data_IF_559169860819
#
_entry.id   IF_559169860819
#
_cell.length_a   1.000
_cell.length_b   1.000
_cell.length_c   1.000
_cell.angle_alpha   90.00
_cell.angle_beta   90.00
_cell.angle_gamma   90.00
#
_symmetry.space_group_name_H-M   'P 1'
#
loop_
_entity.id
_entity.type
_entity.pdbx_description
1 polymer ?
#
# COMPACT_ATOMS: atom_id res chain seq x y z
N UNK A 1 -20.71 -12.24 14.08
CA UNK A 1 -19.59 -13.17 13.58
C UNK A 1 -19.73 -13.87 14.14
N UNK A 2 -19.58 -14.24 15.49
CA UNK A 2 -20.54 -15.68 16.92
C UNK A 2 -21.29 -16.62 16.13
N UNK A 3 -22.54 -16.15 15.33
CA UNK A 3 -23.78 -17.06 14.65
C UNK A 3 -22.85 -17.33 13.43
N UNK A 4 -21.96 -16.70 12.44
CA UNK A 4 -21.03 -17.64 11.50
C UNK A 4 -20.21 -18.61 11.96
N UNK A 5 -19.79 -18.09 13.02
CA UNK A 5 -18.54 -19.23 13.64
C UNK A 5 -19.53 -20.16 14.08
N UNK A 6 -20.51 -20.87 15.05
CA UNK A 6 -21.24 -21.64 15.31
C UNK A 6 -22.25 -22.08 14.11
N UNK A 7 -21.97 -21.70 12.78
CA UNK A 7 -23.06 -22.54 11.61
C UNK A 7 -21.66 -23.13 11.13
N UNK A 8 -20.33 -22.70 11.50
CA UNK A 8 -19.18 -22.44 10.54
C UNK A 8 -18.60 -24.69 10.53
N UNK A 9 -18.25 -25.47 10.19
CA UNK A 9 -17.48 -26.65 10.21
C UNK A 9 -16.27 -26.42 9.82
N UNK A 10 -16.06 -25.67 8.62
CA UNK A 10 -14.76 -25.45 8.13
C UNK A 10 -13.97 -24.40 7.84
N UNK A 11 -15.03 -23.83 6.80
CA UNK A 11 -14.78 -22.81 6.01
C UNK A 11 -15.60 -21.59 5.79
N UNK A 12 -15.31 -20.28 6.27
CA UNK A 12 -15.99 -19.30 5.87
C UNK A 12 -15.30 -18.25 4.57
N UNK A 13 -15.69 -17.89 3.62
CA UNK A 13 -15.71 -16.86 2.45
C UNK A 13 -16.66 -15.57 3.14
N UNK A 14 -15.26 -14.45 2.95
CA UNK A 14 -15.96 -13.14 3.22
C UNK A 14 -15.82 -12.11 2.48
N UNK A 15 -16.79 -11.62 1.63
CA UNK A 15 -15.85 -10.59 0.60
C UNK A 15 -16.25 -9.36 1.66
N UNK A 16 -14.96 -8.72 1.03
CA UNK A 16 -14.76 -7.17 1.87
C UNK A 16 -14.45 -6.13 1.07
N UNK A 17 -14.65 -4.61 0.82
CA UNK A 17 -14.48 -3.78 -0.21
C UNK A 17 -14.26 -2.69 1.14
N UNK A 18 -13.45 -1.65 1.12
CA UNK A 18 -13.23 -0.87 2.25
C UNK A 18 -11.41 -0.40 1.97
N UNK A 19 -11.34 0.81 1.70
CA UNK A 19 -9.88 1.60 1.37
C UNK A 19 -9.29 1.23 2.50
N UNK A 20 -10.41 2.27 3.82
CA UNK A 20 -9.36 2.53 5.61
C UNK A 20 -9.17 1.24 6.00
N UNK A 21 -7.88 1.69 6.87
CA UNK A 21 -7.33 0.53 8.28
C UNK A 21 -7.96 0.53 8.79
N UNK A 22 -9.26 1.33 9.25
CA UNK A 22 -10.31 1.31 10.42
C UNK A 22 -11.52 0.79 10.30
N UNK A 23 -11.57 0.51 8.98
CA UNK A 23 -12.64 -0.62 8.68
C UNK A 23 -11.65 -2.00 8.74
N UNK A 24 -11.10 -2.27 8.08
CA UNK A 24 -9.69 -3.28 8.10
C UNK A 24 -9.81 -3.81 9.11
N UNK A 25 -9.52 -3.12 10.45
CA UNK A 25 -9.24 -3.29 12.15
C UNK A 25 -10.60 -3.62 12.16
N UNK A 26 -11.92 -3.18 12.39
CA UNK A 26 -13.00 -3.41 12.58
C UNK A 26 -13.19 -5.19 12.30
N UNK A 27 -13.43 -5.77 11.00
CA UNK A 27 -13.21 -6.57 10.38
C UNK A 27 -12.70 -7.88 11.26
N UNK A 28 -11.24 -7.52 11.21
CA UNK A 28 -10.59 -8.46 11.64
C UNK A 28 -10.73 -9.07 13.13
N UNK A 29 -11.02 -7.92 14.12
CA UNK A 29 -11.21 -8.19 15.64
C UNK A 29 -12.69 -8.71 15.65
N UNK A 30 -13.31 -7.94 14.41
CA UNK A 30 -14.58 -9.44 14.55
C UNK A 30 -14.30 -10.78 14.29
N UNK A 31 -13.81 -10.57 13.40
CA UNK A 31 -13.61 -12.44 12.98
C UNK A 31 -12.58 -13.10 14.00
N UNK A 32 -11.36 -12.48 14.90
CA UNK A 32 -10.43 -12.83 15.76
C UNK A 32 -11.98 -12.74 16.97
N UNK A 33 -12.47 -12.10 17.49
CA UNK A 33 -13.20 -11.92 18.53
C UNK A 33 -14.02 -12.85 18.24
N UNK A 34 -14.70 -13.64 17.15
CA UNK A 34 -15.64 -15.25 17.47
C UNK A 34 -15.05 -16.24 17.00
N UNK A 35 -13.45 -16.18 17.78
CA UNK A 35 -12.85 -17.45 17.44
C UNK A 35 -12.75 -18.17 15.96
N UNK A 36 -12.15 -17.01 15.24
CA UNK A 36 -12.12 -17.82 13.75
C UNK A 36 -10.80 -17.15 13.53
N UNK A 37 -9.81 -17.49 12.52
CA UNK A 37 -8.54 -16.79 11.81
C UNK A 37 -8.76 -16.88 10.66
N UNK A 38 -8.31 -15.63 10.08
CA UNK A 38 -8.27 -15.71 8.63
C UNK A 38 -7.00 -16.66 7.94
N UNK A 39 -6.79 -17.48 7.07
CA UNK A 39 -5.91 -18.32 6.36
C UNK A 39 -6.06 -17.77 5.12
N UNK A 40 -6.36 -16.68 4.21
CA UNK A 40 -5.88 -16.07 3.10
C UNK A 40 -6.82 -14.95 2.86
N UNK A 41 -6.35 -14.57 1.92
CA UNK A 41 -6.98 -13.40 1.63
C UNK A 41 -6.41 -13.01 -0.19
N UNK A 42 -7.42 -12.21 -0.56
CA UNK A 42 -6.94 -12.46 -2.15
C UNK A 42 -8.07 -11.26 -3.20
N UNK A 43 -7.75 -10.92 -3.49
CA UNK A 43 -9.07 -9.16 -4.51
C UNK A 43 -9.17 -10.04 -5.43
N UNK A 44 -10.54 -9.36 -5.86
CA UNK A 44 -11.28 -10.30 -6.89
C UNK A 44 -11.79 -8.99 -7.73
N UNK A 45 -11.73 -8.72 -8.74
CA UNK A 45 -12.32 -7.82 -9.80
C UNK A 45 -13.78 -8.07 -9.79
N UNK A 46 -14.56 -6.89 -9.22
CA UNK A 46 -15.92 -7.49 -8.78
C UNK A 46 -16.72 -6.13 -9.62
N UNK A 47 -15.78 -4.91 -10.07
CA UNK A 47 -16.21 -3.80 -10.35
C UNK A 47 -16.30 -3.52 -11.67
N UNK A 48 -17.17 -3.38 -12.36
CA UNK A 48 -17.31 -2.96 -13.73
C UNK A 48 -16.25 -1.49 -13.96
N UNK A 49 -16.05 -1.93 -15.70
CA UNK A 49 -14.97 -0.70 -15.82
C UNK A 49 -15.92 0.42 -16.53
N UNK A 50 -16.88 0.51 -16.21
CA UNK A 50 -18.04 1.84 -16.44
C UNK A 50 -18.66 2.67 -15.10
N UNK A 51 -18.04 2.52 -14.14
CA UNK A 51 -18.43 3.76 -12.82
C UNK A 51 -17.88 4.71 -13.30
N UNK A 52 -18.29 5.42 -13.46
CA UNK A 52 -17.89 7.35 -13.77
C UNK A 52 -17.28 7.66 -11.58
N UNK A 53 -17.37 6.98 -10.61
CA UNK A 53 -16.71 7.19 -9.58
C UNK A 53 -15.44 6.33 -9.84
N UNK A 54 -14.98 5.32 -10.29
CA UNK A 54 -13.94 4.72 -10.69
C UNK A 54 -12.84 6.03 -11.70
N UNK A 55 -13.03 6.80 -12.46
CA UNK A 55 -12.32 7.25 -13.11
C UNK A 55 -12.20 8.97 -12.66
N UNK A 56 -11.97 9.04 -11.20
CA UNK A 56 -11.95 10.24 -10.49
C UNK A 56 -11.01 9.99 -8.95
N UNK A 57 -10.42 8.98 -8.63
CA UNK A 57 -9.80 8.68 -7.50
C UNK A 57 -9.15 7.72 -7.36
N UNK A 58 -8.61 7.12 -6.43
CA UNK A 58 -7.92 5.69 -6.00
C UNK A 58 -8.84 4.83 -5.31
N UNK A 59 -10.01 4.65 -5.84
CA UNK A 59 -10.97 4.01 -5.62
C UNK A 59 -10.71 2.14 -5.85
N UNK A 60 -10.96 1.37 -4.98
CA UNK A 60 -10.69 0.03 -4.86
C UNK A 60 -11.37 -0.49 -6.18
N UNK A 61 -10.77 -0.81 -7.50
CA UNK A 61 -11.24 -1.66 -8.51
C UNK A 61 -11.54 -2.81 -8.19
N UNK A 62 -11.75 -3.22 -7.28
CA UNK A 62 -11.95 -5.17 -6.30
C UNK A 62 -12.45 -5.41 -5.08
N UNK A 63 -13.32 -6.24 -4.99
CA UNK A 63 -13.21 -6.65 -3.63
C UNK A 63 -11.83 -7.60 -2.81
N UNK A 64 -12.23 -7.08 -1.83
CA UNK A 64 -10.92 -8.61 -1.44
C UNK A 64 -11.88 -9.63 -0.70
N UNK A 65 -11.60 -10.60 -1.17
CA UNK A 65 -12.10 -12.25 -0.69
C UNK A 65 -11.40 -12.75 0.63
N UNK A 66 -11.54 -12.89 1.87
CA UNK A 66 -11.06 -13.32 3.07
C UNK A 66 -11.82 -14.33 3.22
N UNK A 67 -10.70 -15.58 3.41
CA UNK A 67 -11.35 -16.97 3.96
C UNK A 67 -10.53 -17.10 5.74
N UNK A 68 -11.36 -17.72 6.17
CA UNK A 68 -11.28 -17.77 7.47
C UNK A 68 -12.13 -19.10 7.86
N UNK A 69 -10.84 -19.95 9.17
CA UNK A 69 -11.69 -21.23 9.43
C UNK A 69 -11.58 -20.79 11.06
N UNK A 70 -12.35 -21.96 11.84
CA UNK A 70 -12.84 -21.79 12.98
C UNK A 70 -11.02 -21.92 13.97
N UNK A 71 -11.01 -21.37 15.30
CA UNK A 71 -9.83 -21.37 15.20
C UNK A 71 -9.61 -21.31 17.03
N UNK A 72 -8.89 -22.08 17.48
CA UNK A 72 -8.55 -22.04 18.94
C UNK A 72 -7.12 -20.81 19.01
N UNK A 73 -7.06 -19.58 19.31
CA UNK A 73 -5.93 -18.65 19.94
C UNK A 73 -5.28 -19.48 20.91
N UNK A 74 -4.36 -19.84 21.01
CA UNK A 74 -3.60 -20.12 22.16
C UNK A 74 -2.13 -19.46 22.15
N UNK A 75 -2.32 -19.07 23.75
CA UNK A 75 -0.78 -18.76 24.53
C UNK A 75 -0.65 -17.45 23.66
N UNK A 76 0.52 -17.09 24.31
CA UNK A 76 1.46 -15.57 23.80
C UNK A 76 2.20 -15.59 22.93
N UNK A 77 2.92 -15.02 22.21
CA UNK A 77 4.28 -15.18 21.39
C UNK A 77 4.71 -13.65 21.39
N UNK A 78 6.07 -13.86 21.46
CA UNK A 78 6.52 -12.03 21.30
C UNK A 78 6.48 -11.36 19.47
N UNK A 79 5.81 -9.84 20.13
CA UNK A 79 5.58 -8.90 18.78
C UNK A 79 7.08 -9.39 17.44
N UNK A 80 7.83 -9.50 18.09
CA UNK A 80 9.70 -9.98 17.17
C UNK A 80 9.23 -11.23 16.26
N UNK A 81 8.73 -12.20 16.67
CA UNK A 81 8.48 -13.04 16.12
C UNK A 81 7.63 -12.88 14.90
N UNK A 82 6.31 -12.89 15.82
CA UNK A 82 4.89 -12.39 14.84
C UNK A 82 5.53 -11.35 13.91
N UNK A 83 5.98 -10.20 14.22
CA UNK A 83 6.34 -9.31 13.19
C UNK A 83 7.26 -9.92 12.00
N UNK A 84 8.03 -10.55 11.86
CA UNK A 84 8.91 -11.32 11.17
C UNK A 84 8.44 -12.69 10.57
N UNK A 85 7.58 -13.07 11.08
CA UNK A 85 6.71 -13.82 10.01
C UNK A 85 5.30 -13.35 9.10
N UNK A 86 4.66 -12.27 9.92
CA UNK A 86 4.00 -11.31 8.93
C UNK A 86 5.18 -11.02 7.81
N UNK A 87 5.88 -9.79 7.98
CA UNK A 87 7.07 -9.27 6.86
C UNK A 87 7.18 -10.38 5.73
N UNK A 88 7.34 -11.89 6.44
CA UNK A 88 7.67 -12.61 5.44
C UNK A 88 6.80 -12.75 4.36
N UNK A 89 5.53 -13.82 4.99
CA UNK A 89 4.45 -13.76 4.55
C UNK A 89 3.48 -12.40 3.38
N UNK A 90 3.74 -11.57 3.98
CA UNK A 90 3.38 -9.93 3.37
C UNK A 90 4.31 -9.86 1.71
N UNK A 91 5.22 -9.84 2.16
CA UNK A 91 6.20 -10.28 0.54
C UNK A 91 6.00 -11.34 0.04
N UNK A 92 5.98 -12.60 0.39
CA UNK A 92 5.95 -13.58 -0.62
C UNK A 92 4.39 -13.41 -1.26
N UNK A 93 3.13 -12.81 -0.45
CA UNK A 93 1.73 -12.47 -1.34
C UNK A 93 1.75 -11.45 -2.09
N UNK A 94 2.87 -9.93 -1.64
CA UNK A 94 2.85 -8.86 -2.62
C UNK A 94 3.48 -9.36 -3.87
N UNK A 95 4.86 -10.17 -4.16
CA UNK A 95 5.13 -10.73 -4.92
C UNK A 95 3.97 -11.82 -5.86
N UNK A 96 3.58 -12.53 -5.56
CA UNK A 96 2.61 -13.28 -5.64
C UNK A 96 1.23 -12.92 -6.59
N UNK A 97 1.13 -11.81 -5.76
CA UNK A 97 -0.30 -10.68 -6.37
C UNK A 97 0.18 -9.74 -7.80
N UNK A 98 1.65 -9.46 -7.88
CA UNK A 98 1.62 -8.21 -8.40
C UNK A 98 2.47 -8.90 -9.40
N UNK A 99 2.97 -10.40 -9.60
CA UNK A 99 2.85 -11.32 -10.56
C UNK A 99 1.50 -11.48 -11.67
N UNK A 100 0.37 -11.84 -10.89
CA UNK A 100 -1.16 -12.18 -11.37
C UNK A 100 -1.45 -11.02 -12.05
N UNK A 101 -0.95 -9.24 -11.71
CA UNK A 101 -1.19 -7.91 -12.66
C UNK A 101 -1.70 -7.22 -11.63
N UNK A 102 -2.09 -8.11 -9.75
CA UNK A 102 -2.78 -7.03 -9.55
C UNK A 102 -1.79 -5.62 -9.03
N UNK A 103 -2.28 -4.54 -8.70
CA UNK A 103 -1.15 -3.30 -8.18
C UNK A 103 -2.25 -2.52 -7.36
N UNK A 104 -1.66 -1.15 -7.00
CA UNK A 104 -2.05 -0.12 -6.14
C UNK A 104 -2.85 -0.67 -4.97
N UNK A 105 -3.86 0.38 -3.94
CA UNK A 105 -4.56 -0.60 -3.32
C UNK A 105 -4.79 -1.76 -2.64
N UNK A 106 -5.43 -2.16 -4.28
CA UNK A 106 -6.20 -3.82 -3.84
C UNK A 106 -5.02 -4.44 -3.76
N UNK A 107 -3.67 -4.57 -3.99
CA UNK A 107 -2.70 -5.27 -3.50
C UNK A 107 -2.43 -5.28 -2.20
N UNK A 108 -2.14 -3.44 -1.83
CA UNK A 108 -1.77 -3.88 -0.14
C UNK A 108 -3.10 -4.28 0.62
N UNK A 109 -4.08 -3.62 0.27
CA UNK A 109 -5.17 -4.05 1.06
C UNK A 109 -5.23 -6.05 1.01
N UNK A 110 -4.86 -6.42 0.16
CA UNK A 110 -5.02 -8.18 0.34
C UNK A 110 -4.58 -8.75 1.11
N UNK A 111 -2.90 -8.09 1.20
CA UNK A 111 -2.00 -8.08 2.21
C UNK A 111 -2.48 -8.81 3.39
N UNK A 112 -3.14 -7.89 4.03
CA UNK A 112 -3.80 -7.59 5.21
C UNK A 112 -4.44 -8.61 5.69
N UNK A 113 -4.97 -9.76 4.82
CA UNK A 113 -5.48 -10.99 5.90
C UNK A 113 -4.10 -11.99 5.98
N UNK A 114 -2.71 -11.74 5.41
CA UNK A 114 -1.70 -12.37 5.71
C UNK A 114 -1.11 -12.58 6.88
N UNK A 115 -1.39 -11.21 6.97
CA UNK A 115 -0.51 -10.73 8.28
C UNK A 115 -1.66 -10.47 9.65
N UNK A 116 -2.93 -10.62 9.65
CA UNK A 116 -3.66 -11.09 10.57
C UNK A 116 -3.98 -12.71 10.41
N UNK A 117 -3.55 -13.11 9.82
CA UNK A 117 -3.69 -14.99 9.63
C UNK A 117 -2.04 -15.45 10.82
N UNK A 118 -1.23 -14.57 10.51
CA UNK A 118 -0.12 -14.73 11.56
C UNK A 118 -0.36 -14.11 13.16
N UNK A 119 -1.41 -13.51 13.44
CA UNK A 119 -1.13 -12.99 14.76
C UNK A 119 -2.82 -13.89 15.54
N UNK A 120 -3.27 -14.33 14.57
CA UNK A 120 -4.66 -14.76 14.89
C UNK A 120 -4.42 -16.55 15.59
N UNK A 121 -2.99 -16.70 15.11
CA UNK A 121 -2.77 -18.02 16.09
C UNK A 121 -2.70 -17.73 17.48
N UNK A 122 -1.95 -16.84 17.81
CA UNK A 122 -2.18 -16.54 19.28
C UNK A 122 -3.21 -15.49 20.16
N UNK A 123 -3.62 -15.79 21.31
CA UNK A 123 -4.08 -15.10 21.89
C UNK A 123 -3.77 -13.77 22.08
N UNK A 124 -2.42 -13.80 22.81
CA UNK A 124 -2.25 -12.64 22.99
C UNK A 124 -0.76 -11.94 22.70
N UNK A 125 0.03 -11.18 21.40
CA UNK A 125 1.05 -10.73 21.38
C UNK A 125 1.44 -9.61 22.13
N UNK A 126 2.75 -9.75 22.74
CA UNK A 126 3.12 -8.68 23.87
C UNK A 126 4.78 -8.28 22.89
N UNK A 127 4.84 -6.69 23.11
CA UNK A 127 6.54 -6.13 22.99
C UNK A 127 6.96 -6.21 23.72
N UNK A 128 8.31 -6.07 23.50
CA UNK A 128 9.50 -5.66 24.70
C UNK A 128 9.28 -5.05 26.05
N UNK A 129 8.17 -4.16 26.06
CA UNK A 129 7.85 -3.28 27.11
C UNK A 129 6.29 -4.42 28.00
N UNK A 130 6.12 -5.30 27.50
CA UNK A 130 4.83 -6.03 28.11
C UNK A 130 3.74 -5.72 27.67
N UNK A 131 3.19 -3.93 26.61
CA UNK A 131 2.37 -4.16 26.37
C UNK A 131 1.42 -4.96 24.81
N UNK A 132 0.14 -5.35 24.95
CA UNK A 132 -0.02 -6.09 23.76
C UNK A 132 0.20 -5.45 22.68
N UNK A 133 0.08 -6.07 21.29
CA UNK A 133 -0.40 -5.12 19.90
C UNK A 133 -1.59 -5.40 19.87
N UNK A 134 -2.04 -4.57 18.85
CA UNK A 134 -3.63 -4.11 18.68
C UNK A 134 -3.25 -4.55 16.80
N UNK A 135 -4.68 -5.15 16.47
CA UNK A 135 -5.21 -5.50 15.45
C UNK A 135 -4.61 -4.19 13.97
N UNK A 136 -4.85 -2.71 14.65
CA UNK A 136 -4.19 -1.45 14.07
C UNK A 136 -3.39 -1.26 13.84
N UNK A 137 -2.45 -1.66 14.97
CA UNK A 137 -0.89 -1.46 14.88
C UNK A 137 -0.28 -2.81 14.16
N UNK A 138 -1.00 -4.01 14.03
CA UNK A 138 -0.34 -4.99 12.97
C UNK A 138 -0.79 -4.26 11.21
N UNK A 139 -1.90 -3.85 11.18
CA UNK A 139 -2.28 -3.66 9.71
C UNK A 139 -1.57 -2.29 9.27
N UNK A 140 -1.08 -1.64 9.90
CA UNK A 140 0.04 -0.37 10.03
C UNK A 140 0.97 -1.04 9.31
N UNK A 141 1.57 -1.48 10.39
CA UNK A 141 2.91 -2.49 9.68
C UNK A 141 2.78 -3.42 8.52
N UNK A 142 1.65 -4.55 8.39
CA UNK A 142 1.54 -4.75 7.19
C UNK A 142 1.48 -4.43 5.60
N UNK A 143 1.21 -2.82 5.85
CA UNK A 143 0.77 -1.63 4.70
C UNK A 143 2.49 -0.95 4.39
N UNK A 144 3.05 -1.20 5.77
CA UNK A 144 4.52 -0.28 5.41
C UNK A 144 5.36 -1.81 4.69
N UNK A 145 5.27 -2.78 5.30
CA UNK A 145 5.65 -3.98 4.56
C UNK A 145 5.25 -4.17 3.36
N UNK A 146 4.22 -4.41 2.77
CA UNK A 146 3.42 -4.31 1.32
C UNK A 146 4.31 -3.72 0.78
N UNK A 147 4.28 -2.11 1.35
CA UNK A 147 4.62 -1.10 0.40
C UNK A 147 6.50 -1.66 -0.17
N UNK A 148 7.11 -1.71 1.06
CA UNK A 148 8.44 -2.11 0.76
C UNK A 148 8.63 -3.21 -0.32
N UNK A 149 7.91 -4.22 -0.53
CA UNK A 149 7.90 -5.52 -0.54
C UNK A 149 7.74 -5.05 -2.45
N UNK A 150 6.55 -4.09 -2.81
CA UNK A 150 5.93 -3.64 -3.90
C UNK A 150 7.39 -2.57 -4.59
N UNK A 151 8.14 -2.53 -3.72
CA UNK A 151 9.44 -1.40 -4.53
C UNK A 151 10.49 -1.63 -3.97
N UNK A 152 10.33 -3.33 -3.70
CA UNK A 152 11.87 -4.08 -3.29
C UNK A 152 12.88 -4.21 -4.68
N UNK A 153 12.39 -4.31 -5.58
CA UNK A 153 12.47 -4.84 -7.04
C UNK A 153 13.37 -3.26 -7.48
N UNK A 154 13.08 -1.93 -7.28
CA UNK A 154 13.78 -0.86 -7.61
C UNK A 154 15.25 -0.04 -6.89
N UNK A 155 16.09 -0.11 -7.62
CA UNK A 155 17.00 0.46 -7.06
C UNK A 155 17.14 1.88 -7.39
N UNK A 156 16.77 2.71 -7.13
CA UNK A 156 16.66 4.64 -7.17
C UNK A 156 17.01 4.86 -5.95
N UNK A 157 16.57 6.42 -6.23
CA UNK A 157 16.98 7.41 -5.05
C UNK A 157 15.74 7.24 -4.55
N UNK A 158 15.71 8.52 -3.20
CA UNK A 158 14.43 8.12 -2.66
C UNK A 158 12.96 8.98 -2.76
N UNK A 159 13.61 10.09 -3.83
CA UNK A 159 12.46 10.50 -4.54
C UNK A 159 11.93 10.13 -5.84
N UNK A 160 12.40 9.19 -6.59
CA UNK A 160 12.01 8.92 -7.15
C UNK A 160 11.41 7.30 -6.65
N UNK A 161 11.88 6.97 -5.79
CA UNK A 161 10.69 5.82 -5.09
C UNK A 161 9.52 6.30 -4.60
N UNK A 162 9.71 7.60 -4.02
CA UNK A 162 8.42 8.37 -3.26
C UNK A 162 7.72 8.60 -4.83
N UNK A 163 8.48 9.02 -6.03
CA UNK A 163 7.35 9.54 -7.14
C UNK A 163 6.66 8.11 -7.52
N UNK A 164 7.27 6.81 -7.79
CA UNK A 164 6.66 5.53 -8.36
C UNK A 164 5.65 5.01 -7.26
N UNK A 165 6.02 5.00 -5.63
CA UNK A 165 5.69 4.59 -4.96
C UNK A 165 3.86 5.01 -4.53
N UNK A 166 4.10 6.68 -4.69
CA UNK A 166 2.44 6.97 -4.85
C UNK A 166 1.71 6.76 -6.11
N UNK A 167 2.45 6.70 -7.44
CA UNK A 167 1.73 6.67 -8.48
C UNK A 167 1.55 5.33 -8.58
N UNK A 168 1.91 4.12 -7.95
CA UNK A 168 1.40 2.77 -7.73
C UNK A 168 0.25 2.67 -6.37
N UNK A 169 -0.21 3.84 -5.79
CA UNK A 169 -1.06 3.42 -4.39
C UNK A 169 -1.71 4.19 -4.69
N UNK A 170 -2.00 5.54 -5.36
CA UNK A 170 -2.94 6.95 -5.61
C UNK A 170 -3.40 7.29 -7.00
N UNK A 171 -2.63 6.45 -8.30
CA UNK A 171 -2.18 6.91 -9.09
C UNK A 171 -1.82 8.70 -9.41
N UNK A 172 -2.73 9.05 -10.59
CA UNK A 172 -2.47 10.65 -10.90
C UNK A 172 -3.38 11.86 -10.72
N UNK A 173 -4.34 10.87 -10.02
CA UNK A 173 -5.77 11.82 -8.79
C UNK A 173 -5.93 12.18 -7.97
N UNK A 174 -6.49 13.20 -7.92
CA UNK A 174 -6.16 13.84 -6.80
C UNK A 174 -6.74 12.75 -5.09
N UNK A 175 -6.20 13.17 -3.92
CA UNK A 175 -6.26 12.94 -3.03
C UNK A 175 -5.87 13.82 -1.66
N UNK A 176 -6.98 13.45 -0.41
CA UNK A 176 -6.69 14.38 1.03
C UNK A 176 -5.37 14.34 1.44
N UNK A 177 -5.10 15.26 1.98
CA UNK A 177 -3.27 15.65 3.13
C UNK A 177 -3.40 14.59 4.03
N UNK A 178 -4.31 14.08 4.75
CA UNK A 178 -3.62 13.04 5.53
C UNK A 178 -3.15 11.57 4.80
N UNK A 179 -4.07 11.49 3.49
CA UNK A 179 -3.27 10.14 3.39
C UNK A 179 -1.87 10.67 2.69
N UNK A 180 -1.85 11.41 2.07
CA UNK A 180 -0.26 11.89 1.56
C UNK A 180 0.73 12.06 2.45
N UNK A 181 0.28 12.26 4.46
CA UNK A 181 0.95 12.23 5.26
C UNK A 181 1.18 11.25 5.90
N UNK A 182 0.26 10.16 5.41
CA UNK A 182 0.36 8.55 6.26
C UNK A 182 1.31 8.13 4.66
N UNK A 183 1.04 8.02 3.72
CA UNK A 183 1.82 7.47 2.81
C UNK A 183 3.29 8.01 2.89
N UNK A 184 3.98 9.60 3.58
CA UNK A 184 5.15 9.75 3.71
C UNK A 184 5.52 9.15 4.53
N UNK A 185 4.95 8.49 5.80
CA UNK A 185 5.31 7.92 6.94
C UNK A 185 5.52 6.13 6.55
N UNK A 186 4.99 5.68 5.55
CA UNK A 186 5.01 4.30 5.11
C UNK A 186 6.81 3.88 4.70
N UNK A 187 7.79 4.02 5.20
CA UNK A 187 9.02 3.30 5.17
C UNK A 187 9.74 3.91 3.90
N UNK A 188 9.24 5.26 3.89
CA UNK A 188 10.88 6.23 3.31
C UNK A 188 11.35 7.18 4.22
N UNK A 189 12.58 7.39 4.11
CA UNK A 189 13.54 8.46 4.54
C UNK A 189 13.26 10.11 4.33
N UNK A 190 11.95 10.11 3.26
CA UNK A 190 11.78 11.79 3.11
C UNK A 190 10.67 12.17 3.74
N UNK A 191 11.10 13.17 4.23
CA UNK A 191 9.73 13.98 4.91
C UNK A 191 8.54 14.69 4.20
N UNK A 192 7.72 14.72 4.34
CA UNK A 192 6.07 15.17 3.43
C UNK A 192 6.53 17.09 3.05
N UNK A 193 7.69 17.61 4.11
CA UNK A 193 7.72 19.06 3.63
C UNK A 193 8.90 18.93 2.10
N UNK A 194 9.89 17.95 2.14
CA UNK A 194 10.72 17.57 1.00
C UNK A 194 10.37 17.03 -0.11
N UNK A 195 9.13 16.06 0.13
CA UNK A 195 8.10 15.75 -1.12
C UNK A 195 7.68 16.98 -1.88
N UNK A 196 7.27 18.09 -1.04
CA UNK A 196 6.69 19.25 -1.54
C UNK A 196 7.40 19.81 -2.16
N UNK A 197 8.18 20.67 -1.71
CA UNK A 197 9.49 21.17 -1.66
C UNK A 197 10.16 20.13 -3.23
N UNK A 198 10.38 19.27 -3.26
CA UNK A 198 10.84 19.05 -4.63
C UNK A 198 9.51 18.72 -5.89
N UNK A 199 8.88 19.35 -5.54
CA UNK A 199 7.57 19.28 -6.46
C UNK A 199 7.15 18.10 -6.75
N UNK A 200 7.26 17.08 -6.27
CA UNK A 200 7.07 15.70 -6.56
C UNK A 200 5.11 15.76 -6.26
N UNK A 201 4.68 16.35 -5.19
CA UNK A 201 3.15 16.75 -4.73
C UNK A 201 2.92 17.92 -4.99
N UNK A 202 2.23 18.40 -5.89
CA UNK A 202 1.52 19.30 -5.87
C UNK A 202 0.04 19.64 -5.04
N UNK A 203 -0.40 20.47 -4.20
CA UNK A 203 -1.34 20.79 -3.06
C UNK A 203 -1.80 21.78 -3.91
N UNK A 204 -3.61 21.61 -4.16
CA UNK A 204 -4.55 22.42 -4.68
C UNK A 204 -5.35 22.38 -3.35
N UNK A 205 -5.77 23.47 -2.81
CA UNK A 205 -6.42 23.65 -1.19
C UNK A 205 -6.18 22.68 -0.55
N UNK A 206 -7.29 21.82 -0.20
CA UNK A 206 -6.99 20.81 1.10
C UNK A 206 -6.62 19.59 0.02
N UNK A 207 -6.58 19.20 -1.32
CA UNK A 207 -6.50 18.27 -1.83
C UNK A 207 -4.81 17.93 -2.46
N UNK A 208 -4.09 17.15 -2.89
CA UNK A 208 -3.01 16.85 -3.50
C UNK A 208 -3.10 16.17 -4.77
N UNK A 209 -2.14 16.05 -5.58
CA UNK A 209 -2.06 15.17 -6.98
C UNK A 209 -0.32 14.95 -7.22
N UNK A 210 0.11 14.11 -8.00
CA UNK A 210 1.11 13.95 -8.31
C UNK A 210 1.37 14.94 -9.49
N UNK A 211 2.59 15.43 -9.07
CA UNK A 211 2.91 16.78 -9.88
C UNK A 211 3.52 15.54 -11.58
N UNK A 212 2.65 16.14 -12.88
CA UNK A 212 3.11 15.72 -13.73
C UNK A 212 4.07 16.02 -14.85
N UNK A 213 5.16 15.46 -15.38
CA UNK A 213 6.32 15.82 -16.15
C UNK A 213 6.38 17.42 -16.41
N UNK A 214 4.94 18.11 -16.62
CA UNK A 214 4.66 19.03 -17.56
C UNK A 214 5.23 20.25 -16.81
N UNK A 215 4.12 19.97 -15.43
CA UNK A 215 4.04 20.53 -14.32
C UNK A 215 5.23 21.00 -13.45
N UNK A 216 6.27 19.90 -13.99
CA UNK A 216 7.61 19.36 -13.19
C UNK A 216 9.09 20.49 -14.10
N UNK A 217 8.27 20.37 -15.25
CA UNK A 217 9.93 21.05 -16.15
C UNK A 217 9.19 22.14 -16.52
N UNK A 218 8.54 23.00 -15.69
CA UNK A 218 8.37 24.35 -15.90
C UNK A 218 9.66 24.77 -15.33
N UNK A 219 10.51 23.97 -14.64
CA UNK A 219 11.92 24.51 -14.03
C UNK A 219 12.63 23.94 -14.88
N UNK A 220 13.10 24.81 -15.88
CA UNK A 220 14.19 24.42 -16.90
C UNK A 220 14.99 23.57 -16.21
N UNK A 221 16.02 23.97 -15.38
CA UNK A 221 16.91 23.63 -14.55
C UNK A 221 16.64 21.59 -13.83
N UNK A 222 15.41 21.06 -13.81
CA UNK A 222 14.98 19.87 -13.14
C UNK A 222 16.43 19.05 -14.31
N UNK A 223 16.04 18.15 -13.17
CA UNK A 223 16.93 16.91 -14.39
C UNK A 223 17.77 17.18 -15.50
N UNK A 224 18.38 18.24 -15.30
CA UNK A 224 19.54 18.76 -16.09
C UNK A 224 21.05 17.96 -15.54
N UNK A 225 21.26 17.84 -14.47
CA UNK A 225 22.58 17.00 -13.89
C UNK A 225 22.11 15.73 -13.73
N UNK A 226 22.99 14.46 -13.97
CA UNK A 226 23.19 13.55 -13.39
C UNK A 226 23.21 13.27 -11.97
N UNK A 227 23.28 13.99 -11.51
CA UNK A 227 22.78 13.84 -9.89
C UNK A 227 22.05 14.20 -9.54
N UNK A 228 20.83 14.57 -10.04
CA UNK A 228 19.53 14.41 -10.04
C UNK A 228 18.76 12.91 -9.63
N UNK A 229 17.52 13.54 -9.42
CA UNK A 229 16.96 12.50 -8.93
C UNK A 229 16.72 11.96 -10.54
N UNK A 230 16.93 10.61 -10.28
CA UNK A 230 16.22 9.30 -11.59
C UNK A 230 14.81 10.14 -12.22
N UNK A 231 13.52 10.18 -11.64
CA UNK A 231 12.49 10.97 -11.66
C UNK A 231 12.65 12.56 -12.88
N UNK A 232 13.43 13.04 -12.31
CA UNK A 232 14.18 14.86 -12.62
C UNK A 232 14.37 14.02 -14.16
N UNK A 233 15.45 13.36 -13.97
CA UNK A 233 15.87 13.38 -15.76
C UNK A 233 14.97 12.65 -16.30
N UNK A 234 13.89 11.44 -16.09
CA UNK A 234 13.18 10.99 -16.79
C UNK A 234 11.85 11.86 -17.17
N UNK A 235 11.57 12.90 -16.24
CA UNK A 235 10.55 13.79 -16.60
C UNK A 235 11.16 14.78 -17.86
N UNK A 236 12.64 15.80 -17.69
CA UNK A 236 12.94 16.25 -18.25
C UNK A 236 12.93 15.48 -19.73
N UNK A 237 13.64 14.46 -19.88
CA UNK A 237 13.34 13.70 -20.84
C UNK A 237 12.88 13.21 -21.72
N UNK A 238 11.31 13.19 -21.08
CA UNK A 238 9.67 13.21 -21.88
C UNK A 238 9.27 14.59 -22.09
N UNK A 239 10.12 15.85 -21.90
CA UNK A 239 10.03 17.28 -22.20
C UNK A 239 10.60 17.55 -23.32
N UNK A 240 11.77 17.46 -23.41
CA UNK A 240 12.81 17.19 -24.51
C UNK A 240 11.98 15.92 -25.81
N UNK A 241 11.38 14.72 -25.13
CA UNK A 241 10.50 14.57 -26.66
C UNK A 241 9.39 15.20 -26.76
N UNK A 242 8.19 15.26 -26.30
CA UNK A 242 7.34 16.33 -26.43
C UNK A 242 7.35 17.79 -27.30
N UNK A 243 8.90 18.28 -26.91
CA UNK A 243 9.37 19.77 -27.62
C UNK A 243 10.24 19.04 -28.84
N UNK A 244 10.23 17.46 -29.27
CA UNK A 244 10.72 17.66 -30.70
C UNK A 244 12.54 17.26 -30.81
N UNK A 245 12.90 17.64 -29.33
CA UNK A 245 14.72 17.73 -29.35
C UNK A 245 15.24 16.22 -28.87
N UNK A 246 14.70 15.36 -29.67
CA UNK A 246 15.63 13.79 -29.44
C UNK A 246 16.88 13.81 -29.28
N UNK A 247 17.80 14.86 -29.58
CA UNK A 247 19.23 15.19 -29.69
C UNK A 247 19.80 15.12 -27.78
N UNK A 248 18.61 16.07 -27.44
CA UNK A 248 18.90 15.99 -25.98
C UNK A 248 18.90 14.83 -24.73
N UNK A 249 17.97 13.97 -25.39
CA UNK A 249 17.05 13.07 -24.89
C UNK A 249 18.61 11.69 -24.50
N UNK A 250 19.57 11.40 -25.23
CA UNK A 250 20.47 10.90 -25.56
C UNK A 250 21.30 11.10 -24.43
N UNK A 251 21.66 12.00 -23.78
CA UNK A 251 22.29 12.76 -22.87
C UNK A 251 21.90 12.37 -21.37
N UNK A 252 20.86 11.81 -21.26
CA UNK A 252 19.84 11.46 -19.60
C UNK A 252 19.83 10.40 -19.54
N UNK A 253 20.09 9.36 -20.49
CA UNK A 253 20.17 7.72 -20.54
C UNK A 253 21.02 7.42 -20.08
#
# INVERSE_FOLDING_TARGET
FDAIEYQTSEIVSIMFAHQSTEAWTTLCNSILGARMNITGSWPMDTEMANRSLGLAGAALESSVTVSCRPSERNGFESFKRVKRAMETKVTEEVNALYELGFRGADLLTACFGQAVSEFGKYETVEKADGSEVTVGELLELARTAAFNALLSGFDGDEYTRVYIGWLQMNGMGDTDFDDAAKFARVGMSVNISDIFAHNLLIRTGNKQHLATYTERTINEKLGMSTSDPRIDQVHRAMANWRDGDRGKILHHI
#
